data_IF_597497873880
#
_entry.id   IF_597497873880
#
_cell.length_a   1.000
_cell.length_b   1.000
_cell.length_c   1.000
_cell.angle_alpha   90.00
_cell.angle_beta   90.00
_cell.angle_gamma   90.00
#
_symmetry.space_group_name_H-M   'P 1'
#
loop_
_entity.id
_entity.type
_entity.pdbx_description
1 polymer ?
#
# COMPACT_ATOMS: atom_id res chain seq x y z
N UNK A 1 0.57 29.02 -5.20
CA UNK A 1 1.09 28.16 -6.68
C UNK A 1 0.04 27.08 -6.26
N UNK A 2 -0.83 26.71 -7.67
CA UNK A 2 -1.82 25.76 -7.35
C UNK A 2 -1.37 24.18 -7.59
N UNK A 3 -2.45 23.35 -7.23
CA UNK A 3 -2.10 21.76 -7.31
C UNK A 3 -1.97 21.45 -8.98
N UNK A 4 -1.75 20.74 -9.36
CA UNK A 4 -1.46 20.45 -10.27
C UNK A 4 -3.05 19.53 -10.22
N UNK A 5 -4.14 19.93 -10.73
CA UNK A 5 -5.59 19.13 -10.90
C UNK A 5 -5.75 18.45 -11.36
N UNK A 6 -5.25 18.28 -12.90
CA UNK A 6 -5.65 16.80 -13.55
C UNK A 6 -4.12 15.50 -12.74
N UNK A 7 -3.24 16.07 -11.81
CA UNK A 7 -2.23 14.65 -11.32
C UNK A 7 -3.14 14.29 -10.42
N UNK A 8 -3.49 15.16 -9.52
CA UNK A 8 -4.80 15.01 -8.16
C UNK A 8 -5.68 13.99 -8.48
N UNK A 9 -6.31 14.67 -9.53
CA UNK A 9 -7.72 13.62 -10.11
C UNK A 9 -7.71 12.40 -10.54
N UNK A 10 -5.98 11.93 -11.01
CA UNK A 10 -5.82 10.80 -11.59
C UNK A 10 -5.86 9.95 -10.07
N UNK A 11 -4.82 10.67 -9.27
CA UNK A 11 -4.46 9.84 -8.20
C UNK A 11 -5.48 8.92 -7.26
N UNK A 12 -6.30 10.32 -7.45
CA UNK A 12 -8.02 10.01 -6.55
C UNK A 12 -8.62 9.06 -7.24
N UNK A 13 -9.12 9.38 -8.29
CA UNK A 13 -9.47 7.91 -8.94
C UNK A 13 -9.23 7.12 -8.89
N UNK A 14 -8.07 6.97 -9.40
CA UNK A 14 -7.31 5.46 -9.34
C UNK A 14 -7.67 4.82 -7.89
N UNK A 15 -7.24 5.68 -6.64
CA UNK A 15 -7.43 5.65 -5.39
C UNK A 15 -8.91 4.81 -5.10
N UNK A 16 -10.05 5.45 -5.75
CA UNK A 16 -11.44 5.67 -4.89
C UNK A 16 -11.64 4.49 -5.52
N UNK A 17 -11.26 4.21 -7.37
CA UNK A 17 -11.46 2.67 -7.95
C UNK A 17 -10.93 1.20 -7.06
N UNK A 18 -9.66 1.52 -6.83
CA UNK A 18 -9.12 0.59 -5.84
C UNK A 18 -9.86 -0.07 -5.10
N UNK A 19 -10.42 0.97 -3.68
CA UNK A 19 -11.43 0.92 -3.05
C UNK A 19 -12.61 0.39 -3.15
N UNK A 20 -13.11 -0.02 -3.83
CA UNK A 20 -14.35 -0.75 -4.94
C UNK A 20 -13.75 -2.01 -4.81
N UNK A 21 -12.11 -2.36 -5.42
CA UNK A 21 -11.81 -3.29 -5.79
C UNK A 21 -11.57 -4.44 -4.46
N UNK A 22 -11.45 -3.85 -3.50
CA UNK A 22 -11.00 -4.67 -2.36
C UNK A 22 -12.08 -4.84 -1.59
N UNK A 23 -13.38 -4.57 -1.77
CA UNK A 23 -14.74 -5.12 -0.87
C UNK A 23 -14.77 -5.90 -0.94
N UNK A 24 -14.94 -6.66 -2.22
CA UNK A 24 -15.12 -8.06 -2.45
C UNK A 24 -14.50 -8.89 -1.37
N UNK A 25 -13.69 -8.92 -0.96
CA UNK A 25 -12.22 -9.45 -0.03
C UNK A 25 -12.62 -8.78 1.18
N UNK A 26 -13.10 -7.56 1.62
CA UNK A 26 -12.92 -7.09 3.10
C UNK A 26 -14.44 -7.73 3.43
N UNK A 27 -15.34 -7.78 2.95
CA UNK A 27 -16.55 -8.22 2.96
C UNK A 27 -16.33 -9.46 3.43
N UNK A 28 -15.84 -10.37 2.48
CA UNK A 28 -15.72 -11.99 2.66
C UNK A 28 -15.05 -11.74 3.75
N UNK A 29 -13.76 -11.55 4.50
CA UNK A 29 -12.97 -11.49 5.85
C UNK A 29 -14.50 -11.28 7.09
N UNK A 30 -15.53 -10.10 6.89
CA UNK A 30 -16.21 -9.62 7.65
C UNK A 30 -17.32 -9.89 7.46
N UNK A 31 -17.58 -11.27 7.24
CA UNK A 31 -19.44 -11.71 6.73
C UNK A 31 -20.19 -12.03 7.74
N UNK A 32 -19.20 -12.28 8.96
CA UNK A 32 -19.96 -12.46 10.03
C UNK A 32 -20.93 -11.04 10.97
N UNK A 33 -19.55 -10.40 10.77
CA UNK A 33 -20.12 -9.23 11.49
C UNK A 33 -20.93 -8.25 10.40
N UNK A 34 -21.10 -8.44 9.20
CA UNK A 34 -22.08 -7.72 7.94
C UNK A 34 -23.61 -8.05 8.64
N UNK A 35 -23.31 -9.07 9.21
CA UNK A 35 -25.15 -9.80 9.45
C UNK A 35 -25.34 -9.14 11.08
N UNK A 36 -24.84 -8.17 11.66
CA UNK A 36 -24.88 -7.47 12.82
C UNK A 36 -25.13 -6.27 12.62
N UNK A 37 -25.05 -5.92 11.48
CA UNK A 37 -24.79 -4.48 11.34
C UNK A 37 -26.35 -4.05 10.44
N UNK A 38 -27.14 -2.62 11.46
CA UNK A 38 -28.39 -2.76 10.93
C UNK A 38 -27.95 -1.85 9.56
N UNK A 39 -27.80 -2.15 8.60
CA UNK A 39 -27.30 -1.18 7.11
C UNK A 39 -27.45 -2.48 5.91
N UNK A 40 -27.90 -2.34 4.85
CA UNK A 40 -28.19 -2.89 3.86
C UNK A 40 -26.91 -2.90 2.77
N UNK A 41 -26.28 -4.04 2.42
CA UNK A 41 -24.89 -4.03 1.86
C UNK A 41 -24.65 -2.67 0.47
N UNK A 42 -25.93 -1.78 0.15
CA UNK A 42 -25.69 -0.71 -0.79
C UNK A 42 -25.40 0.40 -0.12
N UNK A 43 -25.76 0.38 1.17
CA UNK A 43 -25.21 1.40 1.81
C UNK A 43 -24.16 1.61 2.40
N UNK A 44 -23.85 0.12 2.80
CA UNK A 44 -22.56 -0.05 3.13
C UNK A 44 -20.93 0.42 2.09
N UNK A 45 -21.33 0.01 1.16
CA UNK A 45 -20.33 0.10 -0.24
C UNK A 45 -20.83 1.81 -0.22
N UNK A 46 -21.85 2.16 -0.72
CA UNK A 46 -21.83 3.65 -0.31
C UNK A 46 -21.07 4.58 0.50
N UNK A 47 -21.01 3.79 2.08
CA UNK A 47 -20.71 4.86 2.91
C UNK A 47 -19.05 4.31 3.20
N UNK A 48 -18.70 3.30 2.96
CA UNK A 48 -17.19 2.85 2.62
C UNK A 48 -16.58 3.63 1.76
N UNK A 49 -16.83 3.45 0.22
CA UNK A 49 -16.70 4.16 -0.80
C UNK A 49 -16.30 5.90 -0.88
N UNK A 50 -17.41 6.46 -0.10
CA UNK A 50 -17.34 7.75 0.07
C UNK A 50 -16.22 8.43 1.53
N UNK A 51 -16.20 7.48 2.28
CA UNK A 51 -15.28 7.79 3.52
C UNK A 51 -14.23 7.72 3.21
N UNK A 52 -13.75 6.46 2.09
CA UNK A 52 -12.40 6.34 1.33
C UNK A 52 -11.95 7.53 0.47
N UNK A 53 -13.26 8.12 -0.49
CA UNK A 53 -13.07 9.10 -1.47
C UNK A 53 -12.41 10.23 -0.91
N UNK A 54 -13.10 10.54 0.34
CA UNK A 54 -12.88 11.96 1.19
C UNK A 54 -11.08 11.28 1.49
N UNK A 55 -11.16 10.45 2.44
CA UNK A 55 -9.61 10.50 3.03
C UNK A 55 -8.72 10.40 1.75
N UNK A 56 -8.94 9.66 0.57
CA UNK A 56 -8.19 9.87 -0.19
C UNK A 56 -7.88 10.36 -0.98
N UNK A 57 -9.18 11.86 -1.05
CA UNK A 57 -9.10 13.52 -1.83
C UNK A 57 -7.88 14.25 -0.58
N UNK A 58 -8.14 13.83 0.54
CA UNK A 58 -7.21 14.89 1.75
C UNK A 58 -5.92 14.49 1.45
N UNK A 59 -5.97 12.92 1.55
CA UNK A 59 -4.49 12.65 1.26
C UNK A 59 -3.79 12.63 0.75
N UNK A 60 -4.26 12.61 -1.07
CA UNK A 60 -3.36 12.75 -1.27
C UNK A 60 -3.41 14.10 -2.49
N UNK A 61 -3.80 15.03 -1.81
CA UNK A 61 -3.99 16.62 -2.01
C UNK A 61 -2.78 16.96 -1.25
N UNK A 62 -3.11 16.73 0.10
CA UNK A 62 -1.85 17.06 1.06
C UNK A 62 -0.33 16.54 0.76
N UNK A 63 -0.41 14.81 0.12
CA UNK A 63 0.18 14.21 -0.54
C UNK A 63 1.04 14.94 -1.85
N UNK A 64 0.48 15.23 -2.59
CA UNK A 64 0.49 16.20 -4.02
C UNK A 64 1.53 17.54 -3.37
N UNK A 65 1.06 18.24 -2.15
CA UNK A 65 1.76 19.50 -1.69
C UNK A 65 2.88 19.52 -1.18
N UNK A 66 3.08 18.51 -0.18
CA UNK A 66 4.42 18.14 0.29
C UNK A 66 5.97 17.51 -0.53
N UNK A 67 4.82 16.43 -1.57
CA UNK A 67 5.89 16.12 -2.72
C UNK A 67 6.34 16.85 -3.02
N UNK A 68 5.83 18.06 -3.61
CA UNK A 68 6.26 18.78 -4.46
C UNK A 68 7.05 19.50 -3.78
N UNK A 69 7.23 19.92 -2.40
CA UNK A 69 7.62 20.93 -1.26
C UNK A 69 9.40 20.20 -1.32
N UNK A 70 9.34 19.04 -1.42
CA UNK A 70 10.69 18.39 -0.82
C UNK A 70 11.48 18.19 -2.29
N UNK A 71 10.53 17.81 -3.35
CA UNK A 71 10.79 17.74 -4.36
C UNK A 71 10.68 16.01 -5.58
N UNK A 72 10.19 15.40 -4.79
CA UNK A 72 9.56 14.31 -5.35
C UNK A 72 9.08 14.35 -6.92
N UNK A 73 8.97 13.78 -7.25
CA UNK A 73 8.60 13.50 -9.18
C UNK A 73 7.63 12.30 -9.31
N UNK A 74 6.76 11.96 -10.10
CA UNK A 74 6.17 11.41 -10.85
C UNK A 74 6.45 10.98 -12.25
N UNK A 75 7.51 10.18 -12.43
CA UNK A 75 7.96 10.20 -13.82
C UNK A 75 6.85 9.65 -15.07
N UNK A 76 5.96 8.96 -14.54
CA UNK A 76 5.55 8.03 -15.61
C UNK A 76 3.92 9.04 -15.88
N UNK A 77 3.14 9.36 -14.71
CA UNK A 77 2.28 10.70 -14.51
C UNK A 77 2.40 12.02 -15.15
N UNK A 78 3.57 12.44 -14.92
CA UNK A 78 4.25 13.32 -15.52
C UNK A 78 4.18 13.05 -16.81
N UNK A 79 4.61 12.24 -17.47
CA UNK A 79 5.32 12.17 -18.71
C UNK A 79 3.68 12.33 -19.76
N UNK A 80 2.78 11.00 -19.16
CA UNK A 80 1.56 11.06 -19.70
C UNK A 80 0.74 12.30 -19.76
N UNK A 81 1.06 13.29 -18.69
CA UNK A 81 0.46 14.43 -18.60
C UNK A 81 0.58 15.45 -19.35
N UNK A 82 2.18 15.42 -19.70
CA UNK A 82 3.02 16.98 -20.22
C UNK A 82 2.77 16.67 -22.30
N UNK A 83 2.07 15.47 -22.73
CA UNK A 83 2.05 15.29 -23.86
C UNK A 83 3.38 15.61 -24.72
N UNK A 84 4.51 15.20 -24.26
CA UNK A 84 5.72 15.51 -25.26
C UNK A 84 6.11 14.51 -25.74
N UNK A 85 5.28 13.96 -26.56
CA UNK A 85 5.56 12.36 -27.57
C UNK A 85 6.68 11.40 -27.41
N UNK A 86 7.47 11.37 -26.02
CA UNK A 86 8.91 10.95 -25.57
C UNK A 86 7.85 9.60 -25.28
N UNK A 87 7.89 8.50 -25.63
CA UNK A 87 7.81 7.09 -25.66
C UNK A 87 8.51 6.48 -23.88
N UNK A 88 7.48 6.29 -23.13
CA UNK A 88 7.27 5.69 -21.75
C UNK A 88 8.72 3.96 -22.23
N UNK A 89 9.60 4.05 -21.67
CA UNK A 89 10.34 2.33 -21.91
C UNK A 89 9.81 1.63 -20.72
N UNK A 90 8.32 1.22 -21.23
CA UNK A 90 7.87 0.41 -19.65
C UNK A 90 8.16 -0.93 -19.78
N UNK A 91 9.39 -1.55 -20.39
CA UNK A 91 10.14 -2.82 -19.89
C UNK A 91 11.16 -2.18 -18.84
N UNK A 92 11.84 -1.07 -19.05
CA UNK A 92 13.02 -0.86 -18.58
C UNK A 92 12.56 0.23 -17.31
N UNK A 93 11.39 0.84 -17.23
CA UNK A 93 10.53 1.27 -15.51
C UNK A 93 10.10 0.29 -14.93
N UNK A 94 9.80 -1.26 -15.13
CA UNK A 94 8.88 -2.41 -14.73
C UNK A 94 10.18 -3.05 -14.83
N UNK A 95 10.82 -3.38 -14.96
CA UNK A 95 11.81 -4.31 -14.42
C UNK A 95 12.10 -4.67 -13.08
N UNK A 96 12.50 -3.04 -12.34
CA UNK A 96 13.17 -3.38 -11.00
C UNK A 96 11.64 -3.38 -10.26
N UNK A 97 10.80 -2.55 -10.28
CA UNK A 97 9.77 -2.48 -9.30
C UNK A 97 9.09 -3.78 -9.55
N UNK A 98 8.70 -4.60 -10.48
CA UNK A 98 8.20 -6.00 -10.36
C UNK A 98 9.28 -6.80 -9.45
N UNK A 99 10.38 -7.14 -10.35
CA UNK A 99 11.80 -8.12 -9.61
C UNK A 99 11.67 -7.77 -7.52
N UNK A 100 11.39 -6.44 -7.33
CA UNK A 100 11.57 -5.59 -6.21
C UNK A 100 10.23 -6.78 -5.20
N UNK A 101 9.62 -6.42 -6.20
CA UNK A 101 7.96 -6.72 -5.41
C UNK A 101 7.64 -7.96 -5.31
N UNK A 102 8.12 -8.72 -5.96
CA UNK A 102 8.45 -10.35 -5.98
C UNK A 102 9.02 -10.95 -5.20
N UNK A 103 9.91 -10.29 -5.35
CA UNK A 103 11.12 -10.61 -4.31
C UNK A 103 10.77 -10.40 -2.69
N UNK A 104 9.83 -9.00 -2.23
CA UNK A 104 9.09 -8.81 -0.78
C UNK A 104 8.06 -9.65 -0.53
N UNK A 105 7.21 -10.00 -1.72
CA UNK A 105 6.13 -10.73 -1.73
C UNK A 105 6.77 -12.44 -0.97
N UNK A 106 7.76 -12.55 -1.47
CA UNK A 106 8.98 -14.08 -1.05
C UNK A 106 9.23 -13.79 0.20
N UNK A 107 10.19 -12.78 0.53
CA UNK A 107 10.29 -12.35 2.04
C UNK A 107 9.53 -12.17 3.06
N UNK A 108 8.02 -11.98 2.71
CA UNK A 108 7.22 -11.93 3.43
C UNK A 108 6.54 -13.36 4.00
N UNK A 109 6.47 -14.02 2.98
CA UNK A 109 6.08 -15.35 2.98
C UNK A 109 6.60 -16.24 3.75
N UNK A 110 7.85 -15.83 3.12
CA UNK A 110 9.00 -16.44 4.62
C UNK A 110 9.04 -15.92 5.66
N UNK A 111 9.10 -14.90 5.96
CA UNK A 111 9.00 -14.22 7.68
C UNK A 111 8.09 -14.99 8.02
N UNK A 112 6.62 -14.78 7.69
CA UNK A 112 4.74 -15.62 7.94
C UNK A 112 5.50 -17.04 8.42
N UNK A 113 6.17 -17.86 7.94
CA UNK A 113 6.58 -18.79 8.06
C UNK A 113 7.19 -18.96 9.38
N UNK A 114 8.49 -18.30 9.27
CA UNK A 114 9.46 -18.12 10.88
C UNK A 114 8.16 -17.99 11.72
N UNK A 115 7.11 -17.10 11.76
CA UNK A 115 6.16 -16.23 13.13
C UNK A 115 5.39 -17.60 13.02
N UNK A 116 4.74 -18.72 12.60
CA UNK A 116 4.01 -19.97 12.14
C UNK A 116 4.83 -20.87 13.41
N UNK A 117 6.42 -21.00 13.12
CA UNK A 117 6.51 -21.77 14.02
C UNK A 117 7.13 -21.07 15.12
N UNK A 118 7.01 -19.66 15.36
CA UNK A 118 7.13 -19.21 16.86
C UNK A 118 5.63 -19.52 17.46
N UNK A 119 5.10 -20.16 16.96
CA UNK A 119 3.88 -20.39 17.49
C UNK A 119 2.82 -19.45 16.87
N UNK A 120 2.58 -18.56 16.07
CA UNK A 120 1.50 -17.93 15.42
C UNK A 120 0.42 -18.59 15.13
N UNK A 121 -0.59 -19.26 15.32
CA UNK A 121 -1.47 -19.50 14.05
C UNK A 121 -2.69 -18.52 13.77
N UNK A 122 -2.46 -18.77 12.35
CA UNK A 122 -3.61 -17.53 11.66
C UNK A 122 -4.95 -19.00 11.51
N UNK A 123 -5.88 -18.31 11.31
CA UNK A 123 -7.01 -19.51 10.72
C UNK A 123 -7.11 -19.62 9.57
N UNK A 124 -7.05 -20.65 9.37
CA UNK A 124 -6.75 -21.67 7.54
C UNK A 124 -8.05 -20.98 6.65
N UNK A 125 -8.99 -20.77 7.45
CA UNK A 125 -10.45 -20.27 6.78
C UNK A 125 -9.77 -18.53 6.28
N UNK A 126 -9.07 -18.23 6.59
CA UNK A 126 -8.50 -16.72 5.90
C UNK A 126 -7.52 -17.24 5.14
N UNK A 127 -6.74 -18.12 4.83
CA UNK A 127 -6.33 -17.92 3.77
C UNK A 127 -6.30 -19.12 2.75
N UNK A 128 -7.16 -19.91 3.08
CA UNK A 128 -7.42 -20.84 1.83
C UNK A 128 -8.88 -20.82 1.51
N UNK A 129 -9.58 -20.19 1.43
CA UNK A 129 -11.32 -20.11 1.65
C UNK A 129 -11.79 -19.06 0.92
N UNK A 130 -10.82 -18.01 0.85
CA UNK A 130 -11.41 -16.89 -0.18
C UNK A 130 -11.16 -16.83 -1.67
N UNK A 131 -11.96 -16.78 -2.27
CA UNK A 131 -11.81 -16.86 -3.63
C UNK A 131 -11.29 -15.87 -4.27
N UNK A 132 -9.91 -16.16 -5.23
CA UNK A 132 -8.81 -16.03 -5.87
C UNK A 132 -9.37 -14.71 -6.60
N UNK A 133 -10.01 -14.41 -7.13
CA UNK A 133 -10.62 -13.69 -7.67
C UNK A 133 -10.83 -11.83 -6.76
N UNK A 134 -11.53 -11.90 -5.52
CA UNK A 134 -11.24 -11.36 -4.52
C UNK A 134 -10.17 -10.77 -4.02
N UNK A 135 -9.34 -11.70 -3.55
CA UNK A 135 -7.69 -11.79 -3.38
C UNK A 135 -6.69 -11.07 -4.46
N UNK A 136 -7.07 -11.11 -5.57
CA UNK A 136 -6.62 -10.72 -6.47
C UNK A 136 -7.08 -9.06 -6.67
N UNK A 137 -8.14 -9.04 -6.68
CA UNK A 137 -8.97 -7.23 -7.10
C UNK A 137 -8.26 -6.81 -5.13
N UNK A 138 -7.98 -7.51 -4.31
CA UNK A 138 -7.33 -6.57 -3.43
C UNK A 138 -5.94 -6.33 -3.53
N UNK A 139 -5.30 -6.61 -4.49
CA UNK A 139 -4.27 -6.43 -4.15
C UNK A 139 -3.90 -4.75 -5.25
N UNK A 140 -4.85 -4.19 -5.59
CA UNK A 140 -5.16 -3.05 -6.58
C UNK A 140 -5.11 -1.88 -5.50
N UNK A 141 -5.95 -2.40 -4.14
CA UNK A 141 -6.10 -1.62 -3.04
C UNK A 141 -4.41 -1.54 -2.39
N UNK A 142 -4.26 -2.65 -1.87
CA UNK A 142 -2.24 -2.42 -1.58
C UNK A 142 -1.65 -1.56 -2.01
N UNK A 143 -1.78 -1.75 -3.88
CA UNK A 143 -1.05 -1.33 -4.92
C UNK A 143 -1.33 0.26 -4.91
N UNK A 144 -2.22 0.89 -4.98
CA UNK A 144 -3.08 2.37 -4.79
C UNK A 144 -2.85 3.00 -4.05
N UNK A 145 -3.92 2.44 -3.06
CA UNK A 145 -4.60 3.15 -1.66
C UNK A 145 -3.84 3.35 -1.21
N UNK A 146 -3.49 2.52 -0.50
CA UNK A 146 -1.70 2.24 0.54
C UNK A 146 -0.85 3.16 0.64
N UNK A 147 -0.48 3.21 -1.30
CA UNK A 147 0.91 3.79 -1.50
C UNK A 147 0.28 5.54 -1.47
N UNK A 148 -0.59 5.85 -1.97
CA UNK A 148 -1.38 7.13 -1.89
C UNK A 148 -1.17 7.32 -0.11
N UNK A 149 -2.20 7.11 0.34
CA UNK A 149 -1.71 7.18 2.28
C UNK A 149 -0.34 7.12 2.88
N UNK A 150 0.64 6.65 2.28
CA UNK A 150 1.75 5.89 2.81
C UNK A 150 3.30 6.64 2.54
N UNK A 151 2.75 6.62 0.91
CA UNK A 151 3.74 7.09 0.26
C UNK A 151 3.46 8.47 0.18
N UNK A 152 2.62 8.44 -0.79
CA UNK A 152 2.41 9.98 -1.56
C UNK A 152 2.23 11.08 0.18
N UNK A 153 1.51 10.83 0.82
CA UNK A 153 1.04 11.29 2.14
C UNK A 153 1.89 11.56 3.16
N UNK A 154 2.17 10.26 4.05
CA UNK A 154 2.91 10.41 5.00
C UNK A 154 4.48 10.67 4.69
N UNK A 155 5.38 9.95 3.80
CA UNK A 155 6.72 9.82 3.93
C UNK A 155 6.82 11.20 3.32
N UNK A 156 5.84 12.02 2.82
CA UNK A 156 6.75 13.04 1.71
C UNK A 156 6.23 14.23 2.89
N UNK A 157 5.10 14.21 3.88
CA UNK A 157 4.65 15.25 4.87
C UNK A 157 6.35 14.97 5.78
N UNK A 158 6.67 13.97 6.32
CA UNK A 158 7.34 13.68 7.69
C UNK A 158 8.93 14.01 6.75
N UNK A 159 9.55 13.95 5.81
CA UNK A 159 10.77 14.20 4.86
C UNK A 159 10.64 15.97 5.07
N UNK A 160 9.35 16.64 4.52
CA UNK A 160 8.93 17.92 4.46
C UNK A 160 9.23 18.24 6.35
N UNK A 161 8.68 18.12 7.11
CA UNK A 161 8.81 18.60 8.52
C UNK A 161 10.23 18.16 9.31
N UNK A 162 11.35 17.05 8.93
CA UNK A 162 12.48 17.21 9.12
C UNK A 162 12.94 18.11 8.47
N UNK A 163 12.88 18.31 7.24
CA UNK A 163 13.63 19.15 6.25
C UNK A 163 13.35 20.59 6.81
N UNK A 164 12.22 20.76 7.49
CA UNK A 164 11.75 21.97 8.50
C UNK A 164 12.74 22.27 9.35
N UNK A 165 12.46 20.88 10.56
CA UNK A 165 13.62 20.77 11.69
C UNK A 165 14.95 21.25 11.30
N UNK A 166 15.39 20.57 10.79
CA UNK A 166 16.96 20.41 10.38
C UNK A 166 17.43 21.85 9.69
N UNK A 167 16.10 22.32 9.48
CA UNK A 167 16.63 23.47 8.22
C UNK A 167 17.08 23.16 6.57
N UNK A 168 17.04 22.20 6.08
CA UNK A 168 17.22 21.47 5.21
C UNK A 168 16.94 22.15 3.88
N UNK A 169 17.56 22.71 2.75
CA UNK A 169 17.22 23.42 1.48
C UNK A 169 16.62 21.61 0.46
N UNK A 170 17.31 20.89 0.69
CA UNK A 170 17.11 19.50 0.01
C UNK A 170 17.43 18.91 1.05
N UNK A 171 15.65 18.40 1.20
CA UNK A 171 15.81 17.38 2.15
C UNK A 171 15.69 16.11 1.70
N UNK A 172 15.36 15.42 0.62
CA UNK A 172 15.62 14.64 -0.33
C UNK A 172 17.47 14.30 -0.76
N UNK A 173 18.58 15.04 -0.35
CA UNK A 173 19.30 14.69 -0.50
C UNK A 173 20.14 14.36 0.62
N UNK A 174 19.87 14.47 1.63
CA UNK A 174 19.96 13.76 3.20
C UNK A 174 19.47 12.74 3.56
N UNK A 175 20.17 11.09 2.61
CA UNK A 175 18.93 9.74 2.91
C UNK A 175 19.02 9.39 4.66
N UNK A 176 19.56 9.97 5.51
CA UNK A 176 19.15 10.20 7.04
C UNK A 176 17.93 10.33 7.23
N UNK A 177 17.43 11.64 6.83
CA UNK A 177 16.19 11.73 6.83
C UNK A 177 15.06 11.18 5.66
N UNK A 178 15.51 10.60 5.13
CA UNK A 178 14.65 10.13 3.62
C UNK A 178 14.16 8.68 4.26
N UNK A 179 15.02 8.05 5.24
CA UNK A 179 15.35 6.95 5.84
C UNK A 179 14.38 6.81 7.10
N UNK A 180 14.85 8.12 7.83
CA UNK A 180 14.20 8.36 9.00
C UNK A 180 12.34 8.62 9.05
N UNK A 181 12.03 9.07 7.77
CA UNK A 181 10.38 9.42 7.32
C UNK A 181 10.38 7.49 6.62
N UNK A 182 10.89 6.85 5.86
CA UNK A 182 10.14 5.45 5.93
C UNK A 182 9.78 4.79 6.62
N UNK A 183 11.05 5.01 7.87
CA UNK A 183 10.99 4.15 8.77
C UNK A 183 10.27 4.29 9.54
N UNK A 184 9.73 5.71 9.65
CA UNK A 184 8.49 5.97 10.97
C UNK A 184 7.17 5.31 10.01
N UNK A 185 7.01 5.74 8.67
CA UNK A 185 5.62 4.99 7.76
C UNK A 185 5.71 3.68 7.53
N UNK A 186 6.99 2.95 7.52
CA UNK A 186 6.38 1.78 7.33
C UNK A 186 6.31 1.18 8.94
N UNK A 187 6.48 1.85 10.20
CA UNK A 187 5.40 1.37 11.15
C UNK A 187 4.42 1.66 11.34
N UNK A 188 4.04 3.06 10.90
CA UNK A 188 2.07 2.92 10.78
C UNK A 188 1.84 2.22 9.56
N UNK A 189 2.37 1.84 8.59
CA UNK A 189 2.00 0.67 7.80
C UNK A 189 1.22 -0.63 8.26
N UNK A 190 2.05 -1.15 9.09
CA UNK A 190 2.33 -2.42 10.21
C UNK A 190 1.19 -2.12 11.19
N UNK A 191 1.22 -1.10 11.67
CA UNK A 191 -0.11 -1.14 12.67
C UNK A 191 -1.65 -0.55 12.03
N UNK A 192 -1.32 -0.26 10.95
CA UNK A 192 -2.76 -0.20 9.97
C UNK A 192 -3.69 -1.33 9.35
N UNK A 193 -2.84 -2.06 9.97
CA UNK A 193 -2.90 -3.46 9.27
C UNK A 193 -3.36 -4.54 10.69
N UNK A 194 -3.66 -3.97 12.35
CA UNK A 194 -3.46 -4.26 12.96
C UNK A 194 -5.54 -4.89 13.45
N UNK A 195 -6.55 -3.83 12.50
CA UNK A 195 -7.75 -4.03 12.61
C UNK A 195 -8.66 -5.27 11.53
N UNK A 196 -7.42 -5.86 10.49
CA UNK A 196 -8.01 -6.62 9.76
C UNK A 196 -6.92 -8.00 10.63
N UNK A 197 -5.81 -7.61 11.09
CA UNK A 197 -5.34 -9.25 11.41
C UNK A 197 -6.51 -9.64 13.11
N UNK A 198 -6.61 -8.59 13.78
CA UNK A 198 -7.69 -8.63 14.53
C UNK A 198 -9.08 -9.70 14.23
N UNK A 199 -9.37 -9.46 13.02
CA UNK A 199 -10.90 -10.76 12.29
C UNK A 199 -10.07 -11.93 12.46
N UNK A 200 -8.72 -12.11 12.03
CA UNK A 200 -8.39 -13.24 11.73
C UNK A 200 -7.35 -14.00 12.57
N UNK A 201 -6.67 -13.72 13.39
CA UNK A 201 -6.66 -13.95 14.90
C UNK A 201 -6.00 -13.15 16.01
N UNK A 202 -5.80 -13.46 17.26
CA UNK A 202 -6.32 -12.59 18.75
C UNK A 202 -4.88 -11.77 18.54
N UNK A 203 -4.81 -10.44 18.89
CA UNK A 203 -3.68 -9.36 19.04
C UNK A 203 -2.61 -9.82 20.20
N UNK A 204 -1.98 -10.60 20.50
CA UNK A 204 -1.06 -11.05 20.97
C UNK A 204 0.37 -9.78 20.77
N UNK A 205 1.40 -9.72 21.59
CA UNK A 205 2.73 -8.93 21.61
C UNK A 205 3.17 -9.57 20.13
N UNK A 206 3.47 -11.04 20.19
CA UNK A 206 3.70 -11.72 19.22
C UNK A 206 2.85 -11.43 17.49
N UNK A 207 2.03 -11.42 17.81
CA UNK A 207 0.94 -11.03 16.36
C UNK A 207 1.08 -9.46 15.89
N UNK A 208 1.16 -8.74 16.76
CA UNK A 208 1.65 -7.49 16.50
C UNK A 208 3.00 -6.94 16.33
N UNK A 209 3.66 -7.59 16.50
CA UNK A 209 5.71 -7.90 15.93
C UNK A 209 5.40 -8.76 14.69
N UNK A 210 4.69 -9.56 14.40
CA UNK A 210 4.61 -10.08 13.69
C UNK A 210 3.78 -8.79 12.12
N UNK A 211 2.74 -8.07 12.48
CA UNK A 211 2.46 -7.59 11.46
C UNK A 211 3.40 -6.43 11.53
N UNK A 212 3.95 -5.52 12.31
CA UNK A 212 4.60 -4.77 11.54
C UNK A 212 5.81 -5.24 11.33
N UNK A 213 6.39 -6.22 11.26
CA UNK A 213 7.56 -6.31 10.91
C UNK A 213 7.26 -6.92 9.16
N UNK A 214 6.54 -7.84 9.46
CA UNK A 214 6.19 -8.00 7.02
C UNK A 214 5.73 -7.09 7.15
N UNK A 215 4.67 -6.29 7.27
CA UNK A 215 4.23 -5.00 6.28
C UNK A 215 5.76 -3.80 6.43
N UNK A 216 6.08 -4.16 7.95
CA UNK A 216 7.80 -3.65 8.24
C UNK A 216 8.74 -3.83 6.89
N UNK A 217 8.98 -5.13 6.19
CA UNK A 217 9.67 -5.63 4.84
C UNK A 217 9.34 -4.73 3.25
N UNK A 218 7.95 -4.95 3.41
CA UNK A 218 7.36 -4.21 1.97
C UNK A 218 7.41 -2.45 2.52
N UNK A 219 7.81 -1.66 3.74
CA UNK A 219 7.48 -0.42 4.10
C UNK A 219 9.21 -0.19 3.30
N UNK A 220 9.53 -0.92 3.92
CA UNK A 220 11.54 -0.32 3.48
C UNK A 220 11.05 -0.13 2.41
N UNK A 221 11.01 -1.04 1.23
CA UNK A 221 11.37 -1.47 -0.33
C UNK A 221 10.56 -0.21 -0.48
N UNK A 222 9.53 -0.38 -0.49
CA UNK A 222 8.20 0.38 -1.32
C UNK A 222 8.38 1.68 -1.18
N UNK A 223 8.75 2.21 -0.05
CA UNK A 223 9.27 3.75 0.50
C UNK A 223 11.04 4.32 -0.18
N UNK A 224 11.66 3.29 -0.48
CA UNK A 224 12.93 3.47 -1.36
C UNK A 224 12.84 3.73 -2.87
N UNK A 225 11.78 2.60 -3.47
CA UNK A 225 10.89 2.92 -4.68
C UNK A 225 10.82 4.19 -4.92
N UNK A 226 9.54 4.47 -3.55
CA UNK A 226 9.19 6.02 -3.81
C UNK A 226 10.33 7.10 -4.08
N UNK A 227 11.34 6.88 -2.88
CA UNK A 227 12.20 7.68 -3.03
C UNK A 227 13.13 8.02 -4.19
N UNK A 228 13.52 6.70 -4.61
CA UNK A 228 14.21 6.51 -5.67
C UNK A 228 13.31 6.58 -7.14
N UNK A 229 12.44 6.31 -7.46
CA UNK A 229 11.64 6.16 -9.03
C UNK A 229 10.59 6.58 -8.96
N UNK A 230 9.96 7.20 -7.62
CA UNK A 230 8.09 7.52 -7.46
C UNK A 230 7.38 6.79 -7.62
N UNK A 231 6.21 7.29 -7.24
CA UNK A 231 5.00 6.85 -6.51
C UNK A 231 4.91 5.42 -7.50
N UNK A 232 4.57 5.86 -8.84
CA UNK A 232 4.28 4.81 -9.77
C UNK A 232 5.17 3.27 -9.83
N UNK A 233 6.35 3.61 -9.50
CA UNK A 233 7.51 2.56 -9.04
C UNK A 233 7.05 2.02 -7.30
N UNK A 234 6.46 2.15 -6.86
CA UNK A 234 5.84 2.19 -5.73
C UNK A 234 4.84 1.37 -5.42
N UNK A 235 3.63 1.37 -6.53
CA UNK A 235 2.77 0.85 -7.22
C UNK A 235 2.47 0.09 -7.77
N UNK A 236 3.50 -0.09 -8.63
CA UNK A 236 4.17 -1.67 -9.61
C UNK A 236 4.46 -2.55 -8.28
N UNK A 237 5.23 -2.37 -7.56
CA UNK A 237 6.69 -2.94 -6.22
C UNK A 237 5.05 -3.92 -5.35
N UNK A 238 4.18 -2.81 -4.72
CA UNK A 238 3.46 -3.25 -4.05
C UNK A 238 2.33 -3.76 -5.13
N UNK A 239 1.36 -3.70 -5.65
CA UNK A 239 0.93 -4.59 -6.11
C UNK A 239 1.73 -6.36 -6.74
N UNK A 240 3.20 -6.18 -6.78
CA UNK A 240 3.53 -7.55 -7.44
C UNK A 240 3.64 -8.43 -6.55
N UNK A 241 3.98 -7.45 -4.89
CA UNK A 241 3.74 -8.67 -3.99
C UNK A 241 2.62 -8.74 -3.48
N UNK A 242 2.14 -8.34 -3.51
CA UNK A 242 0.30 -8.77 -3.67
C UNK A 242 -0.04 -9.57 -4.38
N UNK A 243 -0.02 -9.88 -5.59
CA UNK A 243 0.09 -10.85 -6.32
C UNK A 243 0.76 -12.21 -6.01
N UNK A 244 2.19 -12.11 -5.28
CA UNK A 244 3.05 -13.68 -4.87
C UNK A 244 1.86 -13.86 -3.60
N UNK A 245 1.67 -13.00 -2.55
CA UNK A 245 1.40 -13.22 -1.14
C UNK A 245 -0.34 -14.12 -1.35
N UNK A 246 -0.76 -13.24 -2.40
CA UNK A 246 -2.84 -13.18 -2.04
C UNK A 246 -3.34 -14.47 -3.50
N UNK A 247 -2.20 -14.66 -4.99
CA UNK A 247 -2.98 -15.23 -5.57
C UNK A 247 -1.79 -16.34 -5.96
N UNK A 248 -0.97 -16.58 -6.06
CA UNK A 248 0.66 -17.44 -6.19
C UNK A 248 0.57 -18.26 -4.98
N UNK A 249 0.91 -17.76 -3.73
CA UNK A 249 1.09 -18.40 -2.86
C UNK A 249 -0.30 -19.02 -2.61
N UNK A 250 -1.43 -19.02 -2.33
CA UNK A 250 -2.40 -19.59 -2.32
C UNK A 250 -3.05 -20.88 -3.25
N UNK A 251 -2.55 -20.49 -4.70
CA UNK A 251 -2.69 -21.69 -5.83
C UNK A 251 -1.68 -22.94 -5.01
N UNK A 252 -0.67 -22.50 -5.26
CA UNK A 252 0.62 -23.15 -4.74
C UNK A 252 0.12 -24.22 -3.14
N UNK A 253 -0.16 -23.80 -2.68
CA UNK A 253 -0.79 -24.41 -1.06
C UNK A 253 -2.11 -25.42 -1.32
N UNK A 254 -3.04 -24.96 -2.34
CA UNK A 254 -4.03 -25.47 -2.74
C UNK A 254 -3.85 -26.94 -3.60
N UNK A 255 -2.63 -26.95 -3.66
CA UNK A 255 -2.55 -28.20 -4.68
C UNK A 255 -1.43 -29.31 -4.10
N UNK A 256 -0.80 -28.56 -2.80
CA UNK A 256 -0.23 -29.16 -1.82
C UNK A 256 -1.01 -30.67 -0.65
N UNK A 257 -2.50 -30.28 -0.81
CA UNK A 257 -3.39 -30.62 -0.37
C UNK A 257 -3.82 -31.99 -1.15
#
# INVERSE_FOLDING_TARGET
MSLNKKLFLIIWLAGTLSVLAVLPYAFYLQQDTLQSVPFSLPVLILLSVLQSAVLLAITASLGLFFARKVGFTFPVLEQILSRNGNIIQWKNFLRLPVALGILTGIAIIFGDYLFKLAGVVIDAKYVTEVPLWKSFLAAFYGGIAEEILLRLFLVSMLVWVFGKITRSKTPLSRSGLVWSAITIATIFFGLGHLPVTSVITELTPLVIGRAILLNGIAGLVLGWLYWKKGLEAAVVSHFSADIIILVIWPILQSRSI
#
